data_IF_721572742737
#
_entry.id   IF_721572742737
#
_cell.length_a   1.000
_cell.length_b   1.000
_cell.length_c   1.000
_cell.angle_alpha   90.00
_cell.angle_beta   90.00
_cell.angle_gamma   90.00
#
_symmetry.space_group_name_H-M   'P 1'
#
loop_
_entity.id
_entity.type
_entity.pdbx_description
1 polymer ?
#
# COMPACT_ATOMS: atom_id res chain seq x y z
N UNK A 1 13.46 -6.98 -6.03
CA UNK A 1 12.38 -6.74 -5.87
C UNK A 1 12.54 -6.21 -4.13
N UNK A 2 11.92 -5.48 -3.94
CA UNK A 2 11.90 -4.25 -2.41
C UNK A 2 10.67 -4.55 -1.51
N UNK A 3 10.65 -5.34 -0.34
CA UNK A 3 9.30 -5.34 0.39
C UNK A 3 9.88 -3.94 1.69
N UNK A 4 8.52 -3.39 2.04
CA UNK A 4 8.66 -2.51 3.29
C UNK A 4 7.33 -2.90 4.32
N UNK A 5 8.34 -2.98 5.39
CA UNK A 5 7.12 -3.65 6.43
C UNK A 5 7.08 -2.59 7.08
N UNK A 6 5.34 -2.13 7.23
CA UNK A 6 4.32 -1.02 7.87
C UNK A 6 3.33 -1.77 9.15
N UNK A 7 3.44 -0.59 9.93
CA UNK A 7 2.09 -1.04 11.16
C UNK A 7 0.60 -1.02 10.67
N UNK A 8 0.43 -2.20 11.40
CA UNK A 8 -1.36 -2.32 10.87
C UNK A 8 -2.32 -1.16 10.85
N UNK A 9 -2.00 -0.24 11.35
CA UNK A 9 -2.45 1.11 11.59
C UNK A 9 -2.73 2.05 10.39
N UNK A 10 -2.05 1.42 9.30
CA UNK A 10 -1.69 2.03 8.14
C UNK A 10 -2.73 1.61 7.53
N UNK A 11 -3.11 0.50 7.26
CA UNK A 11 -4.38 0.03 6.77
C UNK A 11 -5.69 0.57 6.51
N UNK A 12 -6.22 1.43 7.89
CA UNK A 12 -7.44 1.94 8.14
C UNK A 12 -7.19 3.61 7.20
N UNK A 13 -6.00 4.31 6.78
CA UNK A 13 -6.18 5.76 6.54
C UNK A 13 -6.34 5.42 4.84
N UNK A 14 -7.31 6.42 4.28
CA UNK A 14 -7.98 6.82 3.30
C UNK A 14 -6.82 6.40 2.03
N UNK A 15 -5.85 7.18 2.45
CA UNK A 15 -5.03 6.82 0.91
C UNK A 15 -4.14 5.47 0.84
N UNK A 16 -4.25 4.81 2.27
CA UNK A 16 -3.62 3.47 2.31
C UNK A 16 -4.86 2.44 1.35
N UNK A 17 -6.30 3.00 2.26
CA UNK A 17 -7.28 1.93 1.22
C UNK A 17 -7.57 2.39 -0.41
N UNK A 18 -6.89 3.70 -0.57
CA UNK A 18 -7.03 3.91 -2.15
C UNK A 18 -5.96 3.54 -3.31
N UNK A 19 -4.90 3.37 -2.28
CA UNK A 19 -3.27 2.51 -2.94
C UNK A 19 -4.33 1.02 -2.51
N UNK A 20 -4.93 0.49 -2.17
CA UNK A 20 -5.20 -0.54 -2.00
C UNK A 20 -6.28 -1.46 -2.85
N UNK A 21 -6.92 -0.35 -3.56
CA UNK A 21 -7.96 -0.14 -4.33
C UNK A 21 -7.58 -0.25 -6.18
N UNK A 22 -6.68 0.60 -6.24
CA UNK A 22 -5.39 0.61 -7.56
C UNK A 22 -5.06 -0.78 -7.88
N UNK A 23 -4.46 -1.53 -6.50
CA UNK A 23 -3.64 -3.07 -6.46
C UNK A 23 -4.76 -3.75 -6.93
N UNK A 24 -6.00 -3.74 -6.44
CA UNK A 24 -6.62 -4.53 -6.86
C UNK A 24 -6.75 -4.65 -8.07
N UNK A 25 -7.46 -3.65 -8.57
CA UNK A 25 -8.04 -3.74 -10.28
C UNK A 25 -7.14 -4.04 -11.37
N UNK A 26 -5.25 -3.91 -10.99
CA UNK A 26 -4.34 -3.94 -11.44
C UNK A 26 -4.19 -5.28 -11.73
N UNK A 27 -3.95 -5.79 -10.54
CA UNK A 27 -3.56 -7.11 -10.03
C UNK A 27 -4.33 -8.02 -10.02
N UNK A 28 -6.06 -7.70 -10.28
CA UNK A 28 -7.43 -8.81 -9.75
C UNK A 28 -6.81 -9.95 -8.37
N UNK A 29 -7.88 -10.17 -7.83
CA UNK A 29 -7.89 -11.35 -6.60
C UNK A 29 -7.02 -12.11 -6.94
N UNK A 30 -6.16 -12.61 -7.84
CA UNK A 30 -5.85 -13.97 -8.16
C UNK A 30 -4.17 -13.79 -7.23
N UNK A 31 -4.82 -13.99 -6.29
CA UNK A 31 -2.94 -13.73 -5.11
C UNK A 31 -3.07 -15.12 -4.43
N UNK A 32 -2.32 -16.20 -4.69
CA UNK A 32 -2.76 -17.66 -4.02
C UNK A 32 -2.20 -17.56 -2.52
N UNK A 33 -1.38 -16.41 -2.11
CA UNK A 33 -1.06 -16.09 -1.01
C UNK A 33 -1.31 -15.05 0.03
N UNK A 34 -2.50 -14.49 -0.25
CA UNK A 34 -2.89 -13.52 1.22
C UNK A 34 -2.55 -12.52 1.09
N UNK A 35 -1.36 -12.04 0.39
CA UNK A 35 -0.98 -10.17 0.32
C UNK A 35 -1.13 -9.62 -0.24
N UNK A 36 -1.25 -8.25 -0.62
CA UNK A 36 -1.98 -6.97 -1.14
C UNK A 36 -0.89 -6.65 -1.95
N UNK A 37 -0.39 -6.55 -3.28
CA UNK A 37 0.58 -5.96 -3.75
C UNK A 37 0.78 -5.13 -4.60
N UNK A 38 1.13 -3.70 -4.13
CA UNK A 38 0.43 -2.48 -4.73
C UNK A 38 1.58 -2.05 -5.50
N UNK A 39 1.47 -1.54 -6.50
CA UNK A 39 2.79 -0.63 -7.30
C UNK A 39 2.53 0.42 -7.11
N UNK A 40 3.20 0.71 -6.82
CA UNK A 40 3.41 2.49 -6.70
C UNK A 40 4.62 3.14 -7.10
N UNK A 41 5.54 4.14 -7.51
CA UNK A 41 6.77 4.95 -7.61
C UNK A 41 7.07 5.01 -6.29
N UNK A 42 8.20 5.22 -6.46
CA UNK A 42 9.59 5.26 -4.99
C UNK A 42 9.14 6.88 -4.83
N UNK A 43 8.44 8.08 -5.35
CA UNK A 43 8.37 9.10 -4.63
C UNK A 43 6.45 9.17 -3.64
N UNK A 44 5.79 8.42 -4.57
CA UNK A 44 4.39 8.05 -4.11
C UNK A 44 4.29 7.77 -2.53
N UNK A 45 5.09 7.02 -2.39
CA UNK A 45 5.83 5.80 -1.26
C UNK A 45 6.15 6.57 -0.16
N UNK A 46 7.18 6.98 -0.44
CA UNK A 46 7.95 8.33 0.30
C UNK A 46 6.89 9.15 1.04
N UNK A 47 5.75 9.72 -0.24
CA UNK A 47 4.84 10.78 0.19
C UNK A 47 3.65 10.51 1.10
N UNK A 48 3.67 9.37 1.35
CA UNK A 48 2.71 8.73 2.28
C UNK A 48 3.26 8.32 3.28
N UNK A 49 4.18 7.69 3.22
CA UNK A 49 5.29 7.41 5.04
C UNK A 49 5.35 8.84 5.37
N UNK A 50 5.89 9.61 4.52
CA UNK A 50 6.08 10.65 5.85
C UNK A 50 4.99 11.38 6.07
N UNK A 51 3.90 11.58 5.49
CA UNK A 51 2.53 11.97 6.28
C UNK A 51 2.17 11.18 7.47
N UNK A 52 2.45 9.87 7.08
CA UNK A 52 1.81 8.56 8.58
C UNK A 52 2.72 9.11 9.68
N UNK A 53 4.05 9.41 9.71
CA UNK A 53 4.97 9.54 10.70
C UNK A 53 4.86 10.84 11.06
N UNK A 54 3.64 11.95 10.74
CA UNK A 54 3.56 12.88 11.36
C UNK A 54 2.09 12.81 12.59
N UNK A 55 1.56 11.35 12.37
CA UNK A 55 0.57 11.30 13.17
C UNK A 55 1.27 10.43 14.81
#
# INVERSE_FOLDING_TARGET
>A
MKRFVIPISYLIHPSFQDLLSQSEEEFRYDHPMGGLTIPCSDDVFQNITSHLNSL
#
